data_IF_137355411281
#
_entry.id   IF_137355411281
#
_cell.length_a   1.000
_cell.length_b   1.000
_cell.length_c   1.000
_cell.angle_alpha   90.00
_cell.angle_beta   90.00
_cell.angle_gamma   90.00
#
_symmetry.space_group_name_H-M   'P 1'
#
loop_
_entity.id
_entity.type
_entity.pdbx_description
1 polymer ?
#
# COMPACT_ATOMS: atom_id res chain seq x y z
N UNK A 1 36.06 -8.50 -30.79
CA UNK A 1 34.77 -7.67 -30.53
C UNK A 1 34.63 -7.30 -29.50
N UNK A 2 35.45 -6.06 -29.02
CA UNK A 2 35.88 -5.56 -28.07
C UNK A 2 33.95 -5.07 -27.30
N UNK A 3 33.58 -5.74 -26.53
CA UNK A 3 32.15 -5.14 -25.70
C UNK A 3 32.52 -3.91 -25.41
N UNK A 4 31.31 -2.90 -25.29
CA UNK A 4 31.39 -1.32 -24.34
C UNK A 4 32.15 -1.77 -23.48
N UNK A 5 33.74 -0.77 -22.98
CA UNK A 5 34.02 -0.81 -21.98
C UNK A 5 33.42 0.19 -20.39
N UNK A 6 34.15 -0.11 -19.68
CA UNK A 6 33.79 1.46 -18.87
C UNK A 6 33.75 2.71 -18.87
N UNK A 7 35.04 2.47 -19.70
CA UNK A 7 35.12 4.03 -20.32
C UNK A 7 34.58 4.25 -21.20
N UNK A 8 33.86 3.78 -22.51
CA UNK A 8 32.73 3.77 -23.41
C UNK A 8 31.47 4.58 -22.67
N UNK A 9 31.55 3.79 -21.69
CA UNK A 9 30.25 4.27 -21.00
C UNK A 9 29.51 5.34 -20.07
N UNK A 10 31.17 5.67 -19.67
CA UNK A 10 31.22 6.97 -18.71
C UNK A 10 31.05 8.10 -20.18
N UNK A 11 32.18 8.04 -20.78
CA UNK A 11 32.10 9.05 -22.08
C UNK A 11 30.63 9.26 -22.82
N UNK A 12 30.14 7.73 -22.85
CA UNK A 12 28.66 8.41 -23.32
C UNK A 12 27.56 8.93 -21.51
N UNK A 13 27.84 8.64 -20.88
CA UNK A 13 27.21 8.93 -19.45
C UNK A 13 27.45 10.89 -20.25
N UNK A 14 28.49 11.23 -20.28
CA UNK A 14 28.99 12.76 -19.78
C UNK A 14 28.54 13.43 -21.18
N UNK A 15 28.70 12.64 -22.47
CA UNK A 15 28.14 13.36 -23.56
C UNK A 15 26.43 13.71 -23.55
N UNK A 16 26.17 13.12 -22.44
CA UNK A 16 24.89 13.34 -22.24
C UNK A 16 24.08 14.63 -21.03
N UNK A 17 25.37 14.95 -20.61
CA UNK A 17 25.18 16.00 -19.68
C UNK A 17 24.98 17.31 -20.69
N UNK A 18 24.13 17.97 -19.71
CA UNK A 18 24.29 19.85 -19.78
C UNK A 18 24.68 20.48 -18.84
N UNK A 19 25.45 21.63 -18.71
CA UNK A 19 25.60 22.45 -17.07
C UNK A 19 23.99 22.93 -16.91
N UNK A 20 23.43 23.81 -17.96
CA UNK A 20 22.26 24.35 -17.62
C UNK A 20 20.59 23.39 -17.41
N UNK A 21 21.35 21.60 -17.07
CA UNK A 21 20.59 20.70 -16.95
C UNK A 21 19.67 20.34 -15.79
N UNK A 22 18.61 20.37 -15.64
CA UNK A 22 17.22 20.59 -14.54
C UNK A 22 17.12 19.38 -13.94
N UNK A 23 17.54 18.37 -14.64
CA UNK A 23 17.59 17.33 -14.09
C UNK A 23 18.52 16.34 -13.41
N UNK A 24 18.74 15.22 -12.65
CA UNK A 24 19.71 14.53 -12.35
C UNK A 24 19.29 13.08 -11.73
N UNK A 25 20.37 12.42 -12.22
CA UNK A 25 20.57 10.51 -11.84
C UNK A 25 20.61 10.75 -10.16
N UNK A 26 19.46 9.78 -9.45
CA UNK A 26 19.43 9.64 -8.09
C UNK A 26 19.50 8.21 -7.17
N UNK A 27 19.99 7.46 -6.52
CA UNK A 27 19.81 6.61 -5.89
C UNK A 27 18.27 6.63 -5.44
N UNK A 28 16.80 5.88 -5.84
CA UNK A 28 15.90 5.90 -5.35
C UNK A 28 15.30 5.56 -3.37
N UNK A 29 16.30 4.93 -3.33
CA UNK A 29 16.42 4.75 -1.43
C UNK A 29 17.01 5.33 -0.90
N UNK A 30 18.44 6.32 -1.09
CA UNK A 30 19.66 6.99 -0.61
C UNK A 30 19.18 8.52 -0.59
N UNK A 31 18.63 8.84 -2.00
CA UNK A 31 18.54 10.32 -3.18
C UNK A 31 20.21 10.42 -3.08
N UNK A 32 20.96 9.83 -2.63
CA UNK A 32 22.89 10.27 -3.31
C UNK A 32 22.36 9.80 -4.99
N UNK A 33 23.64 10.87 -5.56
CA UNK A 33 24.03 10.27 -6.85
C UNK A 33 25.13 9.56 -6.91
N UNK A 34 24.83 8.54 -7.78
CA UNK A 34 25.48 7.59 -8.07
C UNK A 34 26.69 7.93 -9.18
N UNK A 35 27.87 7.36 -8.73
CA UNK A 35 29.44 7.62 -9.91
C UNK A 35 28.48 6.31 -10.89
N UNK A 36 28.71 6.87 -12.39
CA UNK A 36 29.13 8.14 -12.77
C UNK A 36 28.60 9.12 -13.14
N UNK A 37 27.40 9.69 -12.48
CA UNK A 37 26.43 10.82 -13.14
C UNK A 37 26.56 11.55 -11.64
N UNK A 38 27.82 11.43 -11.01
CA UNK A 38 27.19 12.18 -9.27
C UNK A 38 26.82 13.62 -9.65
N UNK A 39 27.99 13.91 -10.00
CA UNK A 39 28.16 15.60 -10.72
C UNK A 39 27.38 16.27 -12.14
N UNK A 40 26.41 14.88 -12.98
CA UNK A 40 26.33 15.55 -14.10
C UNK A 40 24.34 16.21 -13.66
N UNK A 41 24.31 17.13 -14.47
CA UNK A 41 22.84 17.36 -14.56
C UNK A 41 22.47 17.14 -16.13
N UNK A 42 21.27 17.20 -16.80
CA UNK A 42 20.66 16.79 -17.77
C UNK A 42 19.40 17.75 -18.34
N UNK A 43 19.48 18.35 -19.37
CA UNK A 43 18.45 19.73 -20.14
C UNK A 43 16.96 19.04 -19.97
N UNK A 44 16.52 17.59 -20.06
CA UNK A 44 15.74 16.56 -20.93
C UNK A 44 15.51 15.75 -20.09
N UNK A 45 14.28 14.88 -19.53
CA UNK A 45 14.05 13.83 -18.70
C UNK A 45 14.57 12.47 -19.68
N UNK A 46 13.95 12.96 -20.98
CA UNK A 46 14.69 11.56 -22.19
C UNK A 46 16.33 11.75 -21.73
N UNK A 47 16.80 12.47 -21.86
CA UNK A 47 18.64 12.77 -21.44
C UNK A 47 19.02 12.01 -20.10
N UNK A 48 18.18 12.18 -19.18
CA UNK A 48 18.42 12.07 -18.06
C UNK A 48 17.95 10.53 -17.48
N UNK A 49 16.76 10.25 -18.30
CA UNK A 49 16.52 8.47 -18.45
C UNK A 49 17.81 7.67 -19.40
N UNK A 50 18.59 7.85 -19.97
CA UNK A 50 19.63 7.18 -21.32
C UNK A 50 20.85 7.32 -20.21
N UNK A 51 20.96 8.73 -19.35
CA UNK A 51 22.27 8.65 -18.33
C UNK A 51 21.82 7.41 -17.53
N UNK A 52 20.76 7.28 -17.02
CA UNK A 52 20.45 6.51 -15.78
C UNK A 52 20.40 5.00 -16.60
N UNK A 53 20.33 4.48 -17.41
CA UNK A 53 20.49 3.18 -17.92
C UNK A 53 22.00 3.17 -18.44
N UNK A 54 22.57 4.32 -18.62
CA UNK A 54 23.60 3.62 -19.28
C UNK A 54 25.17 3.89 -17.59
N UNK A 55 24.26 4.47 -16.58
CA UNK A 55 24.64 4.13 -15.14
C UNK A 55 24.31 2.96 -14.76
N UNK A 56 23.30 1.86 -14.57
CA UNK A 56 23.12 1.29 -14.22
C UNK A 56 24.08 -0.16 -15.34
N UNK A 57 24.39 0.30 -16.22
CA UNK A 57 25.44 -0.68 -17.34
C UNK A 57 26.42 -0.64 -16.97
N UNK A 58 26.76 0.79 -16.30
CA UNK A 58 28.08 1.27 -15.99
C UNK A 58 28.64 0.14 -14.74
N UNK A 59 27.45 0.71 -13.73
CA UNK A 59 27.45 -0.48 -12.46
C UNK A 59 27.63 -1.59 -12.72
N UNK A 60 26.87 -2.79 -13.38
CA UNK A 60 26.58 -4.23 -13.43
C UNK A 60 27.88 -4.60 -14.15
N UNK A 61 28.64 -3.69 -15.15
CA UNK A 61 29.71 -4.06 -16.26
C UNK A 61 31.02 -3.61 -14.76
N UNK A 62 30.46 -3.07 -13.60
CA UNK A 62 31.84 -3.03 -12.73
C UNK A 62 31.69 -3.84 -11.81
N UNK A 63 30.74 -4.33 -11.52
CA UNK A 63 30.27 -5.97 -11.05
C UNK A 63 31.03 -6.84 -11.02
N UNK A 64 31.37 -6.66 -12.42
CA UNK A 64 32.36 -8.55 -12.97
C UNK A 64 33.52 -7.87 -12.56
N UNK A 65 33.96 -6.81 -12.28
CA UNK A 65 35.47 -6.84 -11.28
C UNK A 65 35.56 -6.35 -9.87
N UNK A 66 34.32 -5.58 -9.17
CA UNK A 66 34.17 -5.69 -8.13
C UNK A 66 33.13 -6.15 -7.59
N UNK A 67 32.97 -7.34 -6.89
CA UNK A 67 31.63 -7.92 -6.11
C UNK A 67 31.03 -7.31 -5.09
N UNK A 68 31.83 -6.16 -4.63
CA UNK A 68 31.15 -5.86 -3.40
C UNK A 68 30.26 -4.66 -4.22
N UNK A 69 30.66 -3.91 -5.17
CA UNK A 69 29.57 -2.49 -5.93
C UNK A 69 28.06 -2.86 -5.57
N UNK A 70 27.72 -2.24 -4.81
CA UNK A 70 26.30 -2.49 -4.30
C UNK A 70 24.91 -2.25 -5.61
N UNK A 71 24.12 -2.82 -5.79
CA UNK A 71 23.12 -2.76 -5.88
C UNK A 71 21.79 -1.46 -5.45
N UNK A 72 21.93 -0.60 -7.17
CA UNK A 72 21.61 0.93 -6.34
C UNK A 72 20.35 1.08 -8.06
N UNK A 73 18.76 1.19 -7.43
CA UNK A 73 18.19 1.33 -8.22
C UNK A 73 18.18 3.00 -8.28
N UNK A 74 18.19 3.48 -9.71
CA UNK A 74 18.45 4.64 -10.48
C UNK A 74 17.55 5.27 -10.89
N UNK A 75 17.05 6.14 -10.52
CA UNK A 75 15.67 7.24 -10.78
C UNK A 75 16.15 8.59 -11.39
N UNK A 76 15.26 9.70 -11.95
CA UNK A 76 15.38 10.71 -12.79
C UNK A 76 14.93 11.29 -11.68
N UNK A 77 15.37 12.57 -11.34
CA UNK A 77 15.08 13.55 -10.51
C UNK A 77 15.31 15.20 -11.30
N UNK A 78 13.69 16.00 -10.67
CA UNK A 78 14.17 17.50 -11.48
C UNK A 78 14.36 18.04 -10.73
N UNK A 79 15.30 19.04 -10.93
CA UNK A 79 15.31 19.95 -9.45
C UNK A 79 14.46 21.25 -9.81
N UNK A 80 13.60 21.72 -9.17
CA UNK A 80 12.72 22.78 -9.07
C UNK A 80 13.26 23.82 -8.26
N UNK A 81 13.42 24.88 -9.46
CA UNK A 81 13.64 26.51 -8.60
C UNK A 81 12.59 26.76 -7.57
N UNK A 82 13.26 26.65 -6.42
CA UNK A 82 12.43 27.17 -5.08
C UNK A 82 12.54 26.27 -3.69
N UNK A 83 13.37 25.44 -3.84
CA UNK A 83 13.49 24.40 -2.91
C UNK A 83 14.93 25.01 -2.68
N UNK A 84 15.68 25.10 -2.13
CA UNK A 84 17.20 25.13 -1.78
C UNK A 84 17.52 23.90 -1.14
N UNK A 85 18.00 22.51 -1.55
CA UNK A 85 18.65 21.55 -1.68
C UNK A 85 19.65 21.74 -0.51
N UNK A 86 19.77 22.20 1.06
CA UNK A 86 20.66 21.61 1.71
C UNK A 86 21.54 20.90 1.46
N UNK A 87 23.28 21.55 1.21
CA UNK A 87 24.22 21.07 0.47
C UNK A 87 25.30 20.42 1.55
N UNK A 88 25.15 18.87 1.21
CA UNK A 88 25.40 18.11 2.07
C UNK A 88 26.60 18.07 2.99
N UNK A 89 26.43 18.17 4.67
CA UNK A 89 26.98 18.19 5.56
C UNK A 89 26.59 16.39 6.45
N UNK A 90 27.06 15.76 6.74
CA UNK A 90 27.21 14.47 7.70
C UNK A 90 26.29 14.87 8.83
N UNK A 91 24.77 14.05 8.91
CA UNK A 91 24.09 14.26 10.05
C UNK A 91 24.96 13.89 11.26
N UNK A 92 25.30 14.37 12.34
CA UNK A 92 25.36 14.29 13.44
C UNK A 92 24.49 15.11 14.11
N UNK A 93 23.71 14.78 15.04
CA UNK A 93 23.05 15.70 15.84
C UNK A 93 22.49 16.66 15.71
N UNK A 94 21.15 16.99 15.54
CA UNK A 94 20.55 18.51 15.29
C UNK A 94 19.07 17.93 15.36
N UNK A 95 18.65 17.62 16.17
CA UNK A 95 16.93 17.82 17.05
C UNK A 95 16.35 19.72 16.09
N UNK A 96 15.87 19.59 15.12
CA UNK A 96 15.33 20.96 15.16
C UNK A 96 13.99 20.96 14.73
N UNK A 97 13.51 21.45 15.51
CA UNK A 97 11.85 21.52 15.30
C UNK A 97 11.66 22.66 14.12
N UNK A 98 11.04 21.73 13.01
CA UNK A 98 10.47 22.76 11.99
C UNK A 98 9.09 23.40 12.11
N UNK A 99 8.71 24.05 11.21
CA UNK A 99 7.64 25.27 11.42
C UNK A 99 6.44 24.33 10.69
N UNK A 100 5.28 24.46 11.17
CA UNK A 100 4.32 23.47 10.32
C UNK A 100 4.00 23.55 9.28
N UNK A 101 4.29 22.93 8.11
CA UNK A 101 4.05 22.66 7.14
C UNK A 101 2.28 22.19 7.28
N UNK A 102 1.36 22.76 6.33
CA UNK A 102 -0.04 22.29 6.39
C UNK A 102 0.56 20.70 5.80
N UNK A 103 -0.45 19.80 6.28
CA UNK A 103 -0.62 18.23 6.05
C UNK A 103 -1.20 18.25 4.91
N UNK A 104 -0.09 17.52 3.78
CA UNK A 104 -0.31 16.71 2.53
C UNK A 104 -0.18 15.45 2.40
N UNK A 105 -0.39 15.06 4.38
CA UNK A 105 0.05 13.77 4.51
C UNK A 105 -1.39 12.36 3.96
N UNK A 106 -2.43 12.78 3.77
CA UNK A 106 -3.01 11.78 3.66
C UNK A 106 -2.64 10.75 2.58
N UNK A 107 -2.44 10.74 1.37
CA UNK A 107 -2.59 9.83 0.20
C UNK A 107 -1.20 8.88 0.54
N UNK A 108 0.15 9.29 0.81
CA UNK A 108 1.47 8.67 0.95
C UNK A 108 0.65 7.23 2.14
N UNK A 109 0.18 7.37 2.84
CA UNK A 109 -0.20 6.96 4.23
C UNK A 109 -1.07 5.67 3.55
N UNK A 110 -2.07 5.75 3.06
CA UNK A 110 -2.98 5.57 2.28
C UNK A 110 -2.58 4.20 1.38
N UNK A 111 -1.14 4.41 0.95
CA UNK A 111 -0.61 4.15 -0.32
C UNK A 111 0.22 2.99 0.43
N UNK A 112 0.56 3.12 1.40
CA UNK A 112 1.59 2.60 2.16
C UNK A 112 1.21 1.25 2.97
N UNK A 113 -0.31 1.84 3.62
CA UNK A 113 -1.11 0.71 4.10
C UNK A 113 -1.76 -0.52 3.10
N UNK A 114 -2.22 0.08 2.25
CA UNK A 114 -2.58 -0.62 0.97
C UNK A 114 -1.84 -1.25 0.56
N UNK A 115 -0.17 -0.86 0.39
CA UNK A 115 0.46 -2.19 -0.33
C UNK A 115 0.93 -3.23 1.32
N UNK A 116 0.74 -2.72 2.61
CA UNK A 116 1.23 -3.19 3.40
C UNK A 116 0.25 -4.47 3.90
N UNK A 117 -1.04 -4.16 3.25
CA UNK A 117 -2.37 -5.28 3.68
C UNK A 117 -2.42 -6.08 1.83
N UNK A 118 -2.19 -5.98 1.07
CA UNK A 118 -1.49 -6.28 0.06
C UNK A 118 -0.97 -7.40 0.33
N UNK A 119 0.93 -7.18 0.51
CA UNK A 119 1.42 -7.89 0.83
C UNK A 119 1.46 -9.07 1.75
N UNK A 120 0.73 -9.00 2.78
CA UNK A 120 0.72 -9.70 3.83
C UNK A 120 -0.80 -10.82 2.91
N UNK A 121 -1.77 -10.47 2.43
CA UNK A 121 -2.53 -11.07 1.37
C UNK A 121 -1.44 -12.15 0.59
N UNK A 122 -0.75 -11.73 0.12
CA UNK A 122 -0.58 -12.36 -1.08
C UNK A 122 0.90 -13.52 -0.23
N UNK A 123 1.45 -13.00 0.82
CA UNK A 123 2.15 -14.04 1.33
C UNK A 123 1.52 -15.26 1.89
N UNK A 124 0.32 -14.69 2.50
CA UNK A 124 -0.82 -15.64 2.90
C UNK A 124 -1.28 -16.86 2.00
N UNK A 125 -1.87 -16.41 0.72
CA UNK A 125 -2.28 -16.76 -0.59
C UNK A 125 -0.70 -17.87 -0.41
N UNK A 126 0.41 -17.57 -0.53
CA UNK A 126 1.65 -17.98 -1.48
C UNK A 126 1.73 -19.32 -0.50
N UNK A 127 1.46 -19.26 0.93
CA UNK A 127 1.80 -20.30 1.65
C UNK A 127 0.78 -21.22 1.76
N UNK A 128 -0.74 -21.25 1.55
CA UNK A 128 -1.96 -21.66 1.31
C UNK A 128 -1.85 -22.89 0.35
N UNK A 129 -2.77 -23.83 0.09
CA UNK A 129 -2.87 -24.72 -1.27
C UNK A 129 -3.55 -23.93 -2.40
N UNK A 130 -4.22 -22.07 -2.24
CA UNK A 130 -4.73 -21.74 -3.38
C UNK A 130 -2.98 -20.86 -4.29
N UNK A 131 -2.42 -21.65 -4.79
CA UNK A 131 -1.29 -21.00 -5.94
C UNK A 131 -1.86 -20.60 -6.73
N UNK A 132 -2.78 -20.37 -7.38
CA UNK A 132 -3.22 -20.36 -8.90
C UNK A 132 -4.38 -18.63 -8.42
N UNK A 133 -4.52 -18.40 -7.29
CA UNK A 133 -5.37 -17.15 -6.86
C UNK A 133 -4.72 -15.76 -6.97
N UNK A 134 -3.25 -15.82 -6.61
CA UNK A 134 -2.30 -14.85 -7.03
C UNK A 134 -2.36 -14.30 -8.60
N UNK A 135 -2.31 -15.52 -9.27
CA UNK A 135 -2.16 -15.15 -10.92
C UNK A 135 -3.39 -14.54 -11.25
N UNK A 136 -4.81 -15.31 -10.77
CA UNK A 136 -5.91 -14.70 -11.04
C UNK A 136 -6.16 -13.23 -10.53
N UNK A 137 -5.49 -12.87 -9.27
CA UNK A 137 -5.74 -11.50 -8.63
C UNK A 137 -4.85 -10.15 -9.38
N UNK A 138 -3.66 -10.84 -10.14
CA UNK A 138 -2.95 -10.58 -10.91
C UNK A 138 -3.60 -9.71 -12.22
N UNK A 139 -4.06 -10.88 -12.94
CA UNK A 139 -4.75 -10.85 -14.11
C UNK A 139 -6.31 -9.86 -13.79
N UNK A 140 -6.53 -10.13 -12.88
CA UNK A 140 -8.06 -8.81 -12.58
C UNK A 140 -7.72 -7.65 -12.14
N UNK A 141 -6.02 -7.11 -11.08
CA UNK A 141 -5.62 -6.32 -11.37
C UNK A 141 -5.27 -5.16 -12.40
N UNK A 142 -4.61 -6.12 -13.59
CA UNK A 142 -4.18 -5.90 -14.71
C UNK A 142 -5.17 -5.12 -15.46
N UNK A 143 -6.50 -5.74 -15.52
CA UNK A 143 -7.98 -5.33 -16.60
C UNK A 143 -7.97 -4.05 -15.99
N UNK A 144 -8.39 -3.81 -14.46
CA UNK A 144 -8.62 -2.50 -13.77
C UNK A 144 -7.80 -1.61 -14.05
N UNK A 145 -6.30 -1.56 -14.12
CA UNK A 145 -5.19 -1.00 -14.15
C UNK A 145 -5.20 0.01 -15.10
N UNK A 146 -5.74 -1.08 -16.58
CA UNK A 146 -5.64 0.15 -17.84
C UNK A 146 -6.60 0.90 -17.97
N UNK A 147 -7.85 0.68 -16.97
CA UNK A 147 -8.66 2.11 -16.89
C UNK A 147 -8.43 3.19 -15.83
N UNK A 148 -7.54 3.42 -15.23
CA UNK A 148 -7.07 4.01 -13.83
C UNK A 148 -6.13 4.99 -14.28
N UNK A 149 -6.36 6.18 -14.14
CA UNK A 149 -5.56 7.48 -14.67
C UNK A 149 -4.56 7.63 -13.14
N UNK A 150 -5.08 7.71 -12.18
CA UNK A 150 -4.13 8.05 -11.13
C UNK A 150 -3.33 7.05 -10.46
N UNK A 151 -2.22 7.31 -9.81
CA UNK A 151 -1.54 6.21 -9.18
C UNK A 151 -1.89 5.91 -7.73
N UNK A 152 -2.46 6.72 -7.49
CA UNK A 152 -3.03 6.48 -6.24
C UNK A 152 -4.09 5.63 -5.70
N UNK A 153 -5.06 5.54 -6.88
CA UNK A 153 -6.40 4.49 -7.07
C UNK A 153 -5.64 3.37 -7.60
N UNK A 154 -4.59 3.21 -8.01
CA UNK A 154 -4.31 2.00 -8.45
C UNK A 154 -4.51 0.74 -7.18
N UNK A 155 -3.70 1.66 -5.90
CA UNK A 155 -3.48 0.30 -4.48
C UNK A 155 -4.91 0.13 -4.08
N UNK A 156 -5.88 1.00 -4.13
CA UNK A 156 -7.32 0.75 -4.24
C UNK A 156 -7.86 -0.22 -4.78
N UNK A 157 -7.65 -0.20 -6.19
CA UNK A 157 -7.60 -1.48 -7.37
C UNK A 157 -7.03 -2.26 -7.20
N UNK A 158 -5.91 -2.56 -6.70
CA UNK A 158 -4.82 -3.63 -6.19
C UNK A 158 -6.04 -4.68 -5.04
N UNK A 159 -6.16 -4.00 -3.36
CA UNK A 159 -7.37 -4.52 -2.93
C UNK A 159 -8.61 -4.88 -2.76
N UNK A 160 -9.40 -4.01 -4.05
CA UNK A 160 -10.54 -4.72 -5.18
C UNK A 160 -10.31 -5.94 -5.80
N UNK A 161 -9.49 -5.84 -6.41
CA UNK A 161 -9.05 -6.71 -7.44
C UNK A 161 -9.23 -8.23 -6.36
N UNK A 162 -8.07 -8.22 -5.00
CA UNK A 162 -7.68 -9.27 -4.13
C UNK A 162 -8.91 -9.48 -3.35
N UNK A 163 -10.05 -8.34 -3.31
CA UNK A 163 -11.31 -8.58 -2.47
C UNK A 163 -12.11 -9.66 -3.41
N UNK A 164 -12.14 -8.72 -4.28
CA UNK A 164 -12.96 -9.73 -5.48
C UNK A 164 -12.65 -11.13 -5.58
N UNK A 165 -11.32 -11.20 -6.01
CA UNK A 165 -10.92 -12.99 -6.50
C UNK A 165 -10.74 -14.10 -4.86
N UNK A 166 -11.09 -13.45 -3.94
CA UNK A 166 -10.91 -14.26 -2.81
C UNK A 166 -12.54 -14.30 -2.61
N UNK A 167 -13.49 -13.32 -2.31
CA UNK A 167 -15.13 -13.84 -2.83
C UNK A 167 -15.40 -14.50 -3.36
N UNK A 168 -15.10 -14.50 -5.01
CA UNK A 168 -15.34 -15.38 -6.22
C UNK A 168 -14.45 -16.81 -6.04
N UNK A 169 -13.86 -17.31 -5.28
CA UNK A 169 -12.56 -18.26 -5.19
C UNK A 169 -13.17 -19.13 -4.17
N UNK A 170 -12.74 -18.43 -3.07
CA UNK A 170 -12.53 -19.11 -1.36
C UNK A 170 -13.79 -18.97 -0.39
N UNK A 171 -14.16 -20.34 -0.23
CA UNK A 171 -15.31 -20.52 0.65
C UNK A 171 -14.98 -19.65 2.18
N UNK A 172 -15.84 -19.53 2.96
CA UNK A 172 -15.82 -18.28 3.73
C UNK A 172 -14.69 -18.66 4.74
N UNK A 173 -14.89 -19.90 4.85
CA UNK A 173 -14.05 -20.52 5.85
C UNK A 173 -12.39 -20.69 5.45
N UNK A 174 -11.92 -20.77 4.21
CA UNK A 174 -10.74 -20.63 3.31
C UNK A 174 -10.68 -19.24 3.50
N UNK A 175 -11.68 -18.06 2.94
CA UNK A 175 -11.26 -17.01 3.36
C UNK A 175 -10.39 -16.46 4.84
N UNK A 176 -11.02 -16.97 5.71
CA UNK A 176 -11.27 -16.70 7.01
C UNK A 176 -9.51 -17.65 7.65
N UNK A 177 -9.35 -18.63 6.86
CA UNK A 177 -7.95 -19.14 6.97
C UNK A 177 -6.78 -18.22 6.69
N UNK A 178 -6.69 -17.35 5.65
CA UNK A 178 -5.71 -17.22 4.61
C UNK A 178 -6.20 -15.90 5.21
N UNK A 179 -7.06 -14.70 5.69
CA UNK A 179 -7.18 -13.70 6.21
C UNK A 179 -6.96 -13.42 7.60
N UNK A 180 -6.92 -14.85 8.43
CA UNK A 180 -5.87 -14.91 10.11
C UNK A 180 -4.26 -14.76 9.54
N UNK A 181 -3.71 -15.92 8.68
CA UNK A 181 -2.72 -15.76 8.50
C UNK A 181 -2.05 -14.22 8.35
N UNK A 182 -2.56 -13.96 7.14
CA UNK A 182 -2.62 -12.52 6.65
C UNK A 182 -2.38 -11.51 7.73
N UNK A 183 -3.54 -11.24 8.68
CA UNK A 183 -3.28 -10.65 9.95
C UNK A 183 -2.06 -10.79 11.14
N UNK A 184 -1.77 -11.97 10.90
CA UNK A 184 -0.46 -12.81 11.88
C UNK A 184 0.72 -12.00 11.15
N UNK A 185 0.75 -11.43 10.30
CA UNK A 185 1.98 -11.37 9.39
C UNK A 185 2.21 -9.56 9.51
N UNK A 186 1.14 -8.96 10.21
CA UNK A 186 1.11 -7.58 10.38
C UNK A 186 2.08 -7.09 10.92
N UNK A 187 3.04 -6.39 10.39
CA UNK A 187 4.00 -5.12 11.35
C UNK A 187 3.22 -4.89 12.73
N UNK A 188 3.36 -5.37 13.99
CA UNK A 188 3.02 -5.33 15.24
C UNK A 188 3.90 -4.13 15.47
N UNK A 189 2.92 -2.88 16.42
CA UNK A 189 3.61 -1.86 17.40
C UNK A 189 3.96 -2.17 18.57
N UNK A 190 4.76 -2.76 18.64
CA UNK A 190 5.34 -3.86 19.81
C UNK A 190 4.79 -3.65 21.04
N UNK A 191 3.90 -2.66 21.67
CA UNK A 191 2.72 -2.52 22.97
C UNK A 191 2.09 -4.05 22.93
N UNK A 192 1.88 -5.08 22.51
CA UNK A 192 1.78 -6.17 23.29
C UNK A 192 0.01 -6.12 23.87
N UNK A 193 -0.57 -4.95 24.37
CA UNK A 193 -1.39 -4.69 25.17
C UNK A 193 -2.61 -4.29 24.23
N UNK A 194 -3.59 -5.64 24.16
CA UNK A 194 -4.82 -5.78 23.78
C UNK A 194 -5.53 -4.17 24.00
N UNK A 195 -5.67 -3.71 22.64
CA UNK A 195 -6.41 -2.17 23.29
C UNK A 195 -8.01 -2.37 23.69
N UNK A 196 -8.70 -1.58 25.28
CA UNK A 196 -9.95 -1.76 25.02
C UNK A 196 -11.05 -1.88 24.28
N UNK A 197 -10.83 -1.42 23.26
CA UNK A 197 -12.15 -1.15 22.02
C UNK A 197 -11.56 -1.76 20.70
N UNK A 198 -10.80 -2.73 20.48
CA UNK A 198 -10.19 -2.84 19.53
C UNK A 198 -11.01 -2.31 18.12
N UNK A 199 -12.40 -2.56 18.22
CA UNK A 199 -13.33 -2.09 17.05
C UNK A 199 -12.62 -0.19 16.33
N UNK A 200 -12.90 0.29 17.62
CA UNK A 200 -12.63 1.58 17.10
C UNK A 200 -11.22 1.96 17.13
N UNK A 201 -10.48 1.17 17.66
CA UNK A 201 -8.73 1.37 16.92
C UNK A 201 -8.45 1.04 15.90
N UNK A 202 -8.94 0.01 15.26
CA UNK A 202 -9.23 -0.02 13.50
C UNK A 202 -9.62 0.69 12.83
N UNK A 203 -10.81 1.30 13.12
CA UNK A 203 -11.51 2.65 12.48
C UNK A 203 -10.68 3.74 12.93
N UNK A 204 -9.94 4.20 13.77
CA UNK A 204 -9.10 4.92 14.04
C UNK A 204 -8.03 4.73 13.29
N UNK A 205 -7.56 3.50 13.08
CA UNK A 205 -6.24 3.31 11.83
C UNK A 205 -6.75 3.44 10.66
N UNK A 206 -7.70 3.04 10.11
CA UNK A 206 -8.40 3.51 8.75
C UNK A 206 -8.23 5.10 8.33
N UNK A 207 -9.02 5.48 9.38
CA UNK A 207 -9.55 7.13 9.28
C UNK A 207 -7.50 7.92 9.48
N UNK A 208 -6.96 7.17 10.38
CA UNK A 208 -5.65 7.82 10.25
C UNK A 208 -5.06 7.96 9.12
N UNK A 209 -5.12 6.75 7.95
CA UNK A 209 -4.56 6.70 6.69
C UNK A 209 -5.14 7.09 5.77
N UNK A 210 -5.93 7.76 5.88
CA UNK A 210 -7.98 8.40 5.19
C UNK A 210 -8.36 7.22 4.47
N UNK A 211 -8.29 6.17 4.79
CA UNK A 211 -9.14 5.09 3.75
C UNK A 211 -10.54 5.72 4.39
N UNK A 212 -10.91 5.88 5.42
CA UNK A 212 -12.12 6.61 5.92
C UNK A 212 -12.63 8.11 6.26
N UNK A 213 -12.88 8.71 6.02
CA UNK A 213 -12.94 10.27 6.49
C UNK A 213 -13.28 10.43 7.94
N UNK A 214 -14.89 9.61 8.05
CA UNK A 214 -15.63 9.57 9.66
C UNK A 214 -16.06 8.78 10.06
N UNK A 215 -16.27 8.07 11.20
CA UNK A 215 -17.21 7.04 11.59
C UNK A 215 -17.71 6.88 12.80
N UNK A 216 -18.68 6.04 12.93
CA UNK A 216 -19.68 6.00 14.19
C UNK A 216 -19.98 4.99 14.67
N UNK A 217 -19.24 4.16 15.85
CA UNK A 217 -20.40 2.53 16.13
C UNK A 217 -21.15 3.19 17.44
N UNK A 218 -22.28 1.94 17.24
CA UNK A 218 -23.06 2.27 17.97
C UNK A 218 -23.07 0.55 17.94
N UNK A 219 -22.98 0.53 19.28
CA UNK A 219 -23.49 -1.39 20.26
C UNK A 219 -24.19 -1.58 19.87
N UNK A 220 -24.50 -2.50 19.71
CA UNK A 220 -26.09 -3.49 19.94
C UNK A 220 -25.82 -4.21 20.87
N UNK A 221 -26.30 -5.08 22.05
CA UNK A 221 -26.04 -5.49 23.50
C UNK A 221 -25.37 -6.80 23.20
N UNK A 222 -24.35 -7.04 24.01
CA UNK A 222 -23.56 -8.49 24.48
C UNK A 222 -25.13 -9.77 24.43
N UNK A 223 -24.93 -10.30 23.45
CA UNK A 223 -25.83 -11.55 23.76
C UNK A 223 -25.80 -12.40 25.04
N UNK A 224 -26.98 -12.38 25.58
CA UNK A 224 -26.78 -13.11 27.04
C UNK A 224 -25.91 -14.03 27.24
N UNK A 225 -24.36 -14.34 26.66
CA UNK A 225 -23.59 -15.27 27.36
C UNK A 225 -22.32 -14.46 26.87
N UNK A 226 -21.79 -13.43 27.13
CA UNK A 226 -20.56 -13.09 27.13
C UNK A 226 -19.58 -13.15 26.27
N UNK A 227 -19.20 -13.72 25.63
CA UNK A 227 -18.24 -14.08 24.08
C UNK A 227 -18.25 -13.71 22.73
N UNK A 228 -20.32 -13.34 22.93
CA UNK A 228 -20.05 -13.06 21.37
C UNK A 228 -20.47 -11.40 21.59
N UNK A 229 -19.83 -10.30 20.45
CA UNK A 229 -20.37 -8.76 20.39
C UNK A 229 -21.03 -8.59 19.04
N UNK A 230 -21.62 -7.68 18.90
CA UNK A 230 -22.39 -6.84 17.96
C UNK A 230 -22.39 -5.73 17.73
N UNK A 231 -22.31 -4.90 16.62
CA UNK A 231 -22.00 -3.32 16.32
C UNK A 231 -22.87 -3.27 14.92
N UNK A 232 -23.22 -2.06 15.24
CA UNK A 232 -23.09 -1.62 13.94
C UNK A 232 -22.79 -0.22 13.77
N UNK A 233 -22.17 0.03 12.22
CA UNK A 233 -20.91 0.67 12.45
C UNK A 233 -21.49 1.94 10.96
N UNK A 234 -20.99 2.85 11.15
CA UNK A 234 -21.90 4.05 10.20
C UNK A 234 -20.08 4.82 9.77
N UNK A 235 -19.90 4.37 8.22
CA UNK A 235 -18.65 4.99 7.47
C UNK A 235 -18.57 5.85 6.56
N UNK A 236 -18.22 7.44 6.60
CA UNK A 236 -18.11 8.52 5.90
C UNK A 236 -17.11 8.45 4.90
N UNK A 237 -17.38 8.55 3.78
CA UNK A 237 -15.58 8.67 3.05
C UNK A 237 -15.46 7.38 2.90
N UNK A 238 -15.63 6.24 2.34
CA UNK A 238 -14.87 5.07 2.64
C UNK A 238 -14.45 4.91 1.48
N UNK A 239 -12.82 4.92 0.98
CA UNK A 239 -12.30 4.89 -0.75
C UNK A 239 -12.24 3.45 -1.21
N UNK A 240 -13.23 2.46 -0.48
CA UNK A 240 -13.03 1.33 -1.29
C UNK A 240 -14.65 0.50 -1.56
N UNK A 241 -15.17 1.83 -1.94
CA UNK A 241 -16.94 1.83 -2.21
C UNK A 241 -16.82 1.79 -3.85
N UNK A 242 -15.80 1.69 -5.26
CA UNK A 242 -15.59 1.68 -5.97
C UNK A 242 -16.17 0.61 -6.71
N UNK A 243 -16.79 -0.52 -6.35
CA UNK A 243 -17.17 -1.96 -6.82
C UNK A 243 -18.44 -1.98 -6.80
N UNK A 244 -19.55 -1.61 -8.18
CA UNK A 244 -20.57 -1.94 -7.70
C UNK A 244 -21.11 -3.07 -7.49
N UNK A 245 -22.55 -2.58 -6.45
CA UNK A 245 -23.00 -4.16 -5.82
C UNK A 245 -22.24 -4.85 -4.24
N UNK A 246 -21.19 -4.27 -4.13
CA UNK A 246 -20.57 -4.47 -3.22
C UNK A 246 -19.35 -3.66 -2.49
N UNK A 247 -19.00 -3.80 -1.11
CA UNK A 247 -18.06 -2.87 -0.23
C UNK A 247 -16.81 -4.00 0.07
N UNK A 248 -15.89 -3.60 -0.27
CA UNK A 248 -14.66 -4.40 0.09
C UNK A 248 -14.20 -3.94 1.32
N UNK A 249 -14.56 -5.21 2.17
CA UNK A 249 -14.21 -5.08 4.20
C UNK A 249 -13.03 -5.71 4.35
N UNK A 250 -12.08 -6.50 3.41
CA UNK A 250 -10.58 -6.88 3.49
C UNK A 250 -9.76 -6.23 4.22
N UNK A 251 -9.43 -4.59 4.37
CA UNK A 251 -8.71 -4.08 4.97
C UNK A 251 -9.23 -4.33 6.49
N UNK A 252 -10.33 -3.77 6.72
CA UNK A 252 -11.03 -3.58 7.85
C UNK A 252 -10.84 -5.03 8.92
N UNK A 253 -11.18 -6.03 7.81
CA UNK A 253 -11.20 -7.53 8.51
C UNK A 253 -9.55 -7.99 8.89
N UNK A 254 -8.44 -7.74 7.98
CA UNK A 254 -7.40 -8.36 8.45
C UNK A 254 -6.42 -7.23 9.44
N UNK A 255 -7.09 -5.77 10.07
CA UNK A 255 -6.57 -5.73 11.24
C UNK A 255 -7.97 -5.81 12.48
N UNK A 256 -8.65 -6.33 12.15
CA UNK A 256 -9.56 -7.11 13.28
C UNK A 256 -9.41 -8.21 13.49
N UNK A 257 -8.64 -8.87 12.35
CA UNK A 257 -7.94 -10.26 13.02
C UNK A 257 -7.26 -9.92 14.07
N UNK A 258 -5.76 -8.95 13.81
CA UNK A 258 -5.11 -9.12 14.22
C UNK A 258 -5.50 -8.01 15.63
N UNK A 259 -6.16 -7.16 15.60
CA UNK A 259 -6.35 -6.88 17.22
C UNK A 259 -7.35 -7.25 18.37
N UNK A 260 -8.43 -8.62 17.47
CA UNK A 260 -9.09 -9.07 18.03
C UNK A 260 -9.01 -10.45 18.86
N UNK A 261 -7.65 -11.60 18.44
CA UNK A 261 -7.60 -12.70 17.87
C UNK A 261 -8.63 -13.39 18.16
N UNK A 262 -9.84 -12.80 17.36
CA UNK A 262 -11.25 -13.58 17.12
C UNK A 262 -11.22 -14.48 16.49
N UNK A 263 -11.58 -16.10 17.06
CA UNK A 263 -11.90 -17.29 15.91
C UNK A 263 -12.98 -16.96 14.85
N UNK A 264 -14.12 -16.22 14.84
CA UNK A 264 -14.96 -15.85 13.46
C UNK A 264 -15.08 -14.33 13.88
N UNK A 265 -15.22 -13.69 12.87
CA UNK A 265 -15.95 -12.30 12.27
C UNK A 265 -16.63 -12.56 11.39
N UNK A 266 -17.54 -11.54 11.57
CA UNK A 266 -19.00 -11.71 10.15
C UNK A 266 -18.97 -10.00 10.45
N UNK A 267 -19.02 -9.96 8.91
CA UNK A 267 -20.07 -8.39 8.59
C UNK A 267 -20.81 -8.70 7.14
N UNK A 268 -21.83 -8.07 7.67
CA UNK A 268 -23.46 -7.78 6.90
C UNK A 268 -24.10 -6.72 6.98
N UNK A 269 -25.63 -6.32 6.46
CA UNK A 269 -26.05 -5.50 5.85
C UNK A 269 -25.41 -4.45 5.62
N UNK A 270 -24.65 -4.30 4.24
CA UNK A 270 -23.72 -3.26 3.72
C UNK A 270 -25.26 -2.19 3.37
N UNK A 271 -25.57 -1.10 3.97
CA UNK A 271 -26.47 -0.44 3.47
C UNK A 271 -26.20 0.70 2.49
N UNK A 272 -26.16 1.22 1.87
CA UNK A 272 -25.75 3.12 1.66
C UNK A 272 -26.79 3.71 2.44
N UNK A 273 -26.32 4.32 2.95
CA UNK A 273 -27.47 5.95 3.15
C UNK A 273 -27.61 7.07 2.92
N UNK A 274 -29.07 6.65 2.42
CA UNK A 274 -29.75 8.07 1.20
C UNK A 274 -29.33 8.87 1.77
N UNK A 275 -28.85 10.17 0.85
CA UNK A 275 -28.29 11.50 1.25
C UNK A 275 -27.24 12.13 1.74
N UNK A 276 -26.48 10.74 2.55
CA UNK A 276 -24.99 11.12 2.84
C UNK A 276 -24.24 10.61 2.49
N UNK A 277 -24.50 9.44 1.43
CA UNK A 277 -23.39 8.55 0.62
C UNK A 277 -22.55 7.49 1.52
N UNK A 278 -23.07 7.87 3.21
CA UNK A 278 -22.36 6.99 3.81
C UNK A 278 -22.69 5.59 4.21
N UNK A 279 -21.90 4.02 4.50
CA UNK A 279 -22.56 2.98 4.51
C UNK A 279 -22.64 2.86 5.89
N UNK A 280 -23.69 1.73 5.77
CA UNK A 280 -23.57 1.04 7.82
C UNK A 280 -23.39 -0.25 7.20
N UNK A 281 -22.54 -0.64 8.15
CA UNK A 281 -22.66 -2.05 8.58
C UNK A 281 -22.62 -2.77 9.76
N UNK A 282 -23.52 -3.91 9.96
CA UNK A 282 -23.28 -5.02 11.02
C UNK A 282 -22.00 -5.57 11.23
N UNK A 283 -21.41 -5.79 12.58
CA UNK A 283 -20.56 -6.76 12.56
C UNK A 283 -20.72 -7.53 14.13
N UNK A 284 -20.17 -8.68 13.42
CA UNK A 284 -20.17 -9.48 15.10
C UNK A 284 -19.15 -10.29 14.75
N UNK A 285 -18.96 -10.66 16.03
CA UNK A 285 -17.80 -11.76 16.49
C UNK A 285 -17.86 -12.73 17.42
N UNK A 286 -17.28 -13.92 17.36
CA UNK A 286 -17.25 -15.43 18.01
C UNK A 286 -18.77 -15.67 17.89
N UNK A 287 -19.21 -15.60 16.69
CA UNK A 287 -20.74 -16.08 16.16
C UNK A 287 -20.03 -17.47 16.39
N UNK A 288 -21.36 -18.33 16.52
CA UNK A 288 -21.13 -20.04 16.41
C UNK A 288 -21.89 -20.41 14.88
N UNK A 289 -22.35 -19.20 14.11
CA UNK A 289 -23.00 -19.13 12.70
C UNK A 289 -22.01 -19.34 11.75
N UNK A 290 -22.39 -18.88 10.67
CA UNK A 290 -21.66 -18.88 9.13
C UNK A 290 -20.71 -17.44 8.91
N UNK A 291 -19.21 -17.73 9.10
CA UNK A 291 -18.80 -17.15 8.75
C UNK A 291 -18.86 -15.94 7.26
N UNK A 292 -19.00 -14.90 7.19
CA UNK A 292 -19.19 -14.09 5.84
C UNK A 292 -18.94 -12.61 5.78
N UNK A 293 -18.97 -12.07 4.47
CA UNK A 293 -18.42 -11.04 4.61
C UNK A 293 -17.21 -9.99 4.44
N UNK A 294 -16.00 -11.22 4.51
CA UNK A 294 -14.63 -11.07 5.04
C UNK A 294 -14.12 -10.40 4.15
N UNK A 295 -13.90 -10.54 2.91
CA UNK A 295 -13.38 -10.09 1.35
C UNK A 295 -14.38 -9.09 0.94
N UNK A 296 -15.57 -8.82 0.68
CA UNK A 296 -16.71 -8.27 0.23
C UNK A 296 -17.86 -8.47 1.04
N UNK A 297 -18.79 -7.40 1.01
CA UNK A 297 -19.99 -7.23 1.84
C UNK A 297 -20.96 -7.19 0.38
N UNK A 298 -21.93 -7.49 -0.13
CA UNK A 298 -23.21 -7.43 -0.92
C UNK A 298 -23.63 -6.28 -0.72
N UNK A 299 -23.95 -4.91 -1.77
CA UNK A 299 -25.22 -4.14 -0.95
C UNK A 299 -26.40 -4.44 -0.88
N UNK A 300 -27.24 -3.92 0.21
CA UNK A 300 -28.33 -4.23 0.40
C UNK A 300 -29.40 -2.71 -0.77
N UNK A 301 -29.87 -3.17 -1.37
CA UNK A 301 -30.30 -2.19 -2.50
C UNK A 301 -30.02 -1.44 -3.84
N UNK A 302 -29.21 -2.36 -4.85
CA UNK A 302 -29.18 -2.47 -6.51
C UNK A 302 -29.78 -3.56 -7.15
N UNK A 303 -30.96 -3.14 -7.59
CA UNK A 303 -31.56 -4.17 -8.61
C UNK A 303 -30.46 -4.47 -9.89
#
# INVERSE_FOLDING_TARGET
>A
MIGTTLGDIRDHIESLASEDGRYYVACARTGCRPVPADELAFDSRASARAAAQATEQYRATLRRYDPQVSYRDIIVREELPGWEASDGTPLADRTRELPPTPPEGGGTDAIEFCHTVASVVFEAIAGSAHGDLQDAIMDTYLDAAEAVASPDELCLRLLESIATELDARLAPDEQAAVLREAAANLPRDGSGILAPEPLAETLDSLASVGLVDDYRIERCSAASGGESRSWTVHIEGYSLDGTPGRVVTLPLVVQLFDRLATRSVTISGAERVEGSGSWRLSIETNTTGRVGGLACVPTEGCP
#
